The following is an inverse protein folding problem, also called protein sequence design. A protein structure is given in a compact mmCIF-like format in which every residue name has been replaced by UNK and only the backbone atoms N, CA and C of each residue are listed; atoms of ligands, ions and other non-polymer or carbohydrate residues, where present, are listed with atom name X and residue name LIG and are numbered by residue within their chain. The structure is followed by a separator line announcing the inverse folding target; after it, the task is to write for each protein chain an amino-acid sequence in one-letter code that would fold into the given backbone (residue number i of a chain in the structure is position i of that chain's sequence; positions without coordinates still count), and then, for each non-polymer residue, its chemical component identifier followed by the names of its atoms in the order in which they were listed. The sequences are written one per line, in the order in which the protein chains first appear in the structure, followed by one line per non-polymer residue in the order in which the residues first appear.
data_IF_915307769514
#
_entry.id   IF_915307769514
#
_cell.length_a   1.000
_cell.length_b   1.000
_cell.length_c   1.000
_cell.angle_alpha   90.00
_cell.angle_beta   90.00
_cell.angle_gamma   90.00
#
_symmetry.space_group_name_H-M   'P 1'
#
loop_
_entity.id
_entity.type
_entity.pdbx_description
1 polymer ?
#
# COMPACT_ATOMS: atom_id res chain seq x y z
N UNK A 1 7.91 23.16 11.67
CA UNK A 1 7.47 24.37 10.49
C UNK A 1 5.92 24.02 11.52
N UNK A 2 4.76 24.78 11.27
CA UNK A 2 3.48 25.25 11.37
C UNK A 2 2.56 24.26 10.41
N UNK A 3 1.44 23.12 11.17
CA UNK A 3 1.01 22.08 10.85
C UNK A 3 0.45 22.89 8.60
N UNK A 4 0.60 23.76 8.91
CA UNK A 4 -0.24 24.47 7.58
C UNK A 4 0.88 25.06 6.61
N UNK A 5 1.70 24.99 6.95
CA UNK A 5 3.03 25.49 6.03
C UNK A 5 3.55 24.29 5.25
N UNK A 6 3.38 22.92 5.80
CA UNK A 6 3.16 21.55 5.36
C UNK A 6 2.55 21.17 4.10
N UNK A 7 1.17 21.60 4.27
CA UNK A 7 0.20 21.60 3.02
C UNK A 7 0.02 22.44 2.38
N UNK A 8 0.55 23.97 2.39
CA UNK A 8 1.28 24.70 1.32
C UNK A 8 1.70 24.03 0.11
N UNK A 9 3.02 23.29 0.73
CA UNK A 9 4.27 22.55 -0.05
C UNK A 9 3.80 21.46 -1.12
N UNK A 10 2.32 20.89 -1.06
CA UNK A 10 1.98 19.80 -1.43
C UNK A 10 1.54 20.53 -2.90
N UNK A 11 1.67 20.05 -4.13
CA UNK A 11 2.41 20.22 -5.70
C UNK A 11 1.55 19.17 -6.05
N UNK A 12 0.27 19.62 -7.00
CA UNK A 12 0.36 18.61 -8.64
C UNK A 12 1.22 18.99 -9.04
N UNK A 13 1.72 17.73 -9.89
CA UNK A 13 2.86 17.43 -10.78
C UNK A 13 1.77 17.24 -11.92
N UNK A 14 1.81 17.97 -13.13
CA UNK A 14 1.43 17.56 -14.33
C UNK A 14 1.91 16.48 -15.24
N UNK A 15 1.24 15.76 -16.21
CA UNK A 15 2.00 14.28 -16.73
C UNK A 15 3.02 14.76 -17.19
N UNK A 16 3.62 15.84 -17.92
CA UNK A 16 5.18 16.48 -18.47
C UNK A 16 5.88 16.53 -17.05
N UNK A 17 5.63 17.11 -15.82
CA UNK A 17 6.58 17.01 -15.06
C UNK A 17 6.69 16.02 -13.73
N UNK A 18 5.81 15.33 -14.24
CA UNK A 18 5.67 13.79 -13.52
C UNK A 18 6.71 12.69 -14.28
N UNK A 19 6.98 11.73 -13.22
CA UNK A 19 8.18 10.45 -13.77
C UNK A 19 7.35 9.52 -14.07
N UNK A 20 6.14 9.43 -14.19
CA UNK A 20 5.01 8.35 -14.57
C UNK A 20 4.09 8.82 -15.46
N UNK A 21 4.31 9.61 -16.45
CA UNK A 21 3.56 10.30 -17.61
C UNK A 21 1.90 11.02 -17.26
N UNK A 22 1.48 10.84 -16.10
CA UNK A 22 0.42 10.95 -15.68
C UNK A 22 0.18 11.97 -14.25
N UNK A 23 -0.47 12.63 -14.14
CA UNK A 23 -1.30 14.01 -13.20
C UNK A 23 -1.51 13.15 -11.77
N UNK A 24 0.03 13.50 -10.74
CA UNK A 24 -0.35 13.03 -9.72
C UNK A 24 0.12 14.25 -8.24
N UNK A 25 -0.28 14.01 -7.50
CA UNK A 25 -0.12 14.92 -6.34
C UNK A 25 1.28 14.80 -5.68
N UNK A 26 2.04 15.10 -5.38
CA UNK A 26 3.29 15.44 -4.80
C UNK A 26 3.01 15.83 -2.93
N UNK A 27 2.92 14.23 -2.32
CA UNK A 27 2.39 14.51 -0.95
C UNK A 27 3.92 14.30 -0.38
N UNK A 28 4.77 13.71 -0.76
CA UNK A 28 6.04 13.93 0.10
C UNK A 28 6.31 14.81 1.37
N UNK A 29 5.87 16.34 1.03
CA UNK A 29 6.49 16.95 2.11
C UNK A 29 5.54 16.86 3.34
N UNK A 30 4.41 15.93 3.42
CA UNK A 30 3.71 15.38 4.18
C UNK A 30 4.10 14.12 4.77
N UNK A 31 3.92 13.11 4.06
CA UNK A 31 4.09 11.83 3.96
C UNK A 31 5.67 11.42 4.81
N UNK A 32 6.84 12.13 4.50
CA UNK A 32 7.55 11.93 4.93
C UNK A 32 7.94 12.21 6.33
N UNK A 33 7.28 13.60 6.58
CA UNK A 33 8.04 14.44 7.88
C UNK A 33 6.92 13.81 8.90
N UNK A 34 5.62 13.61 8.60
CA UNK A 34 4.37 13.58 9.63
C UNK A 34 5.13 12.18 10.52
N UNK A 35 5.17 12.16 11.96
CA UNK A 35 5.18 11.44 13.13
C UNK A 35 4.08 11.12 13.13
N UNK A 36 3.47 9.35 13.37
CA UNK A 36 2.31 9.13 13.67
C UNK A 36 3.33 8.87 15.30
N UNK A 37 1.61 9.48 16.07
CA UNK A 37 1.60 8.61 17.50
C UNK A 37 0.35 7.98 17.69
N UNK A 38 0.18 6.51 19.22
CA UNK A 38 -1.39 6.75 19.49
C UNK A 38 -1.15 6.89 20.99
N UNK A 39 -1.91 7.56 21.24
CA UNK A 39 -2.70 7.64 22.43
C UNK A 39 -3.45 6.56 23.06
N UNK A 40 -3.64 5.61 22.79
CA UNK A 40 -4.20 4.40 23.02
C UNK A 40 -3.12 3.02 23.15
N UNK A 41 -2.99 3.03 24.62
CA UNK A 41 -1.77 2.26 24.62
C UNK A 41 -2.32 0.35 24.36
N UNK A 42 -3.28 0.46 23.99
CA UNK A 42 -3.74 -0.94 23.27
C UNK A 42 -3.06 -0.94 21.90
N UNK A 43 -3.04 -0.29 21.25
CA UNK A 43 -2.53 0.25 19.67
C UNK A 43 -0.95 -0.01 19.72
N UNK A 44 -0.20 0.78 20.34
CA UNK A 44 1.06 1.15 20.87
C UNK A 44 2.09 -0.87 21.78
N UNK A 45 1.03 -1.24 22.65
CA UNK A 45 1.25 -2.77 22.66
C UNK A 45 1.11 -3.67 21.29
N UNK A 46 -0.17 -3.72 20.64
CA UNK A 46 -0.58 -4.34 19.77
C UNK A 46 0.97 -4.58 18.42
N UNK A 47 1.48 -3.17 18.26
CA UNK A 47 2.43 -2.57 17.21
C UNK A 47 3.23 -3.41 18.10
N UNK A 48 3.69 -3.27 19.04
CA UNK A 48 5.23 -3.82 19.38
C UNK A 48 4.93 -5.18 19.44
N UNK A 49 3.92 -5.93 19.47
CA UNK A 49 3.84 -7.14 19.75
C UNK A 49 3.98 -7.94 18.34
N UNK A 50 3.22 -7.01 17.39
CA UNK A 50 3.49 -7.72 16.21
C UNK A 50 4.71 -7.68 15.53
N UNK A 51 6.14 -6.64 16.08
CA UNK A 51 7.15 -6.75 15.71
C UNK A 51 7.78 -8.07 15.62
N UNK A 52 7.45 -9.08 16.04
CA UNK A 52 7.93 -10.44 16.51
C UNK A 52 7.42 -11.80 15.77
N UNK A 53 5.76 -11.27 15.43
CA UNK A 53 5.15 -12.12 14.64
C UNK A 53 5.88 -12.61 13.73
N UNK A 54 5.53 -13.99 13.27
CA UNK A 54 5.99 -14.80 12.01
C UNK A 54 4.52 -14.37 10.91
N UNK A 55 3.79 -14.14 11.19
CA UNK A 55 2.32 -13.74 10.25
C UNK A 55 1.36 -15.03 10.08
N UNK A 56 2.14 -15.98 10.66
CA UNK A 56 1.61 -17.46 10.63
C UNK A 56 0.24 -17.70 10.93
N UNK A 57 -0.36 -16.64 12.02
CA UNK A 57 -1.48 -16.57 12.15
C UNK A 57 -2.34 -16.08 11.27
N UNK A 58 -2.13 -15.96 9.96
CA UNK A 58 -2.79 -14.95 8.87
C UNK A 58 -3.36 -16.29 7.94
N UNK A 59 -2.38 -17.56 7.93
CA UNK A 59 -1.85 -18.58 6.95
C UNK A 59 -3.98 -19.26 6.83
N UNK A 60 -4.00 -19.20 5.43
CA UNK A 60 -5.59 -19.04 5.53
C UNK A 60 -6.64 -18.71 5.93
N UNK A 61 -6.30 -17.35 6.39
CA UNK A 61 -7.81 -16.58 6.89
C UNK A 61 -8.32 -15.55 6.12
N UNK A 62 -9.27 -14.83 6.20
CA UNK A 62 -9.62 -14.44 5.04
C UNK A 62 -9.57 -12.65 5.53
N UNK A 63 -10.02 -11.68 4.87
CA UNK A 63 -10.95 -10.56 5.25
C UNK A 63 -12.06 -10.51 5.72
N UNK A 64 -12.03 -9.54 6.62
CA UNK A 64 -13.18 -9.57 7.18
C UNK A 64 -14.99 -9.00 5.69
N UNK A 65 -15.39 -9.24 5.53
CA UNK A 65 -16.29 -9.47 4.78
C UNK A 65 -16.20 -9.39 3.09
N UNK A 66 -15.47 -10.41 3.14
CA UNK A 66 -14.14 -10.66 1.63
C UNK A 66 -15.32 -10.16 0.34
N UNK A 67 -15.09 -9.46 -0.58
CA UNK A 67 -15.20 -9.88 -1.77
C UNK A 67 -14.05 -10.56 -2.47
N UNK A 68 -14.43 -10.73 -3.82
CA UNK A 68 -13.44 -11.59 -4.55
C UNK A 68 -13.60 -10.80 -5.90
N UNK A 69 -12.06 -10.32 -6.32
CA UNK A 69 -11.67 -9.43 -7.72
C UNK A 69 -10.45 -10.05 -8.29
N UNK A 70 -10.68 -10.85 -9.25
CA UNK A 70 -10.13 -11.32 -10.31
C UNK A 70 -8.84 -10.19 -11.03
N UNK A 71 -8.39 -10.76 -10.95
CA UNK A 71 -6.94 -9.80 -11.51
C UNK A 71 -5.79 -9.99 -12.51
N UNK A 72 -5.10 -9.49 -13.09
CA UNK A 72 -3.04 -9.92 -13.45
C UNK A 72 -2.60 -8.84 -13.48
N UNK A 73 -2.02 -9.30 -12.20
CA UNK A 73 -0.75 -8.16 -11.85
C UNK A 73 0.40 -8.97 -11.70
N UNK A 74 1.37 -8.52 -12.39
CA UNK A 74 2.96 -8.94 -13.01
C UNK A 74 3.96 -7.95 -12.16
N UNK A 75 4.80 -8.78 -12.32
CA UNK A 75 6.27 -8.47 -11.11
C UNK A 75 7.34 -9.23 -11.16
N UNK A 76 8.51 -8.54 -11.68
CA UNK A 76 10.13 -9.59 -11.71
C UNK A 76 10.30 -10.34 -10.68
N UNK A 77 10.39 -11.65 -10.59
CA UNK A 77 10.79 -12.59 -9.58
C UNK A 77 12.43 -13.06 -9.55
N UNK A 78 13.32 -12.79 -8.88
CA UNK A 78 14.32 -13.64 -8.62
C UNK A 78 14.06 -14.81 -7.94
N UNK A 79 13.62 -15.66 -7.81
CA UNK A 79 13.62 -17.11 -8.07
C UNK A 79 13.63 -18.04 -6.31
N UNK A 80 13.36 -17.15 -5.58
CA UNK A 80 13.37 -18.25 -3.80
C UNK A 80 12.34 -17.71 -3.46
N UNK A 81 11.06 -18.37 -3.45
CA UNK A 81 10.12 -18.28 -2.52
C UNK A 81 9.99 -19.24 -1.39
N UNK A 82 9.92 -18.28 -0.10
CA UNK A 82 10.13 -19.17 1.27
C UNK A 82 8.76 -18.55 1.83
N UNK A 83 7.82 -19.10 2.35
CA UNK A 83 6.91 -19.04 3.23
C UNK A 83 7.49 -17.83 4.55
N UNK A 84 6.36 -16.99 5.06
CA UNK A 84 7.09 -16.11 6.28
C UNK A 84 7.10 -14.61 5.68
N UNK A 85 7.35 -13.68 6.20
CA UNK A 85 7.24 -12.65 6.21
C UNK A 85 8.06 -11.61 5.27
N UNK A 86 6.96 -11.25 4.36
CA UNK A 86 8.31 -10.61 3.42
C UNK A 86 8.38 -8.81 3.20
N UNK A 87 7.52 -8.21 3.99
CA UNK A 87 7.88 -7.17 4.94
C UNK A 87 6.76 -6.88 5.94
N UNK A 88 7.63 -6.36 6.95
CA UNK A 88 7.55 -5.87 8.65
C UNK A 88 7.63 -4.60 8.78
N UNK A 89 6.64 -4.06 9.28
CA UNK A 89 6.64 -2.05 9.24
C UNK A 89 7.93 -2.02 10.64
N UNK A 90 8.95 -1.28 10.64
CA UNK A 90 9.89 -1.05 11.41
C UNK A 90 9.13 0.14 12.43
N UNK A 91 8.49 1.16 11.72
CA UNK A 91 8.14 2.22 12.48
C UNK A 91 6.51 2.71 12.51
N UNK A 92 6.21 3.38 12.89
CA UNK A 92 4.53 3.40 13.04
C UNK A 92 3.82 4.03 11.28
N UNK A 93 4.92 4.46 10.79
CA UNK A 93 4.91 5.14 9.93
C UNK A 93 4.57 4.18 8.53
N UNK A 94 4.66 3.04 8.92
CA UNK A 94 5.06 2.09 7.98
C UNK A 94 3.47 1.41 8.50
N UNK A 95 2.77 1.38 7.74
CA UNK A 95 1.03 0.95 7.60
C UNK A 95 0.51 -0.37 7.55
N UNK A 96 1.48 -1.42 7.07
CA UNK A 96 1.01 -2.40 6.49
C UNK A 96 2.42 -4.04 7.00
N UNK A 97 2.22 -4.66 7.16
CA UNK A 97 2.81 -5.84 7.06
C UNK A 97 2.38 -7.11 6.04
N UNK A 98 3.26 -7.52 5.34
CA UNK A 98 3.01 -8.55 4.20
C UNK A 98 3.67 -9.26 4.66
N UNK A 99 3.25 -10.93 4.61
CA UNK A 99 3.07 -12.22 4.66
C UNK A 99 3.12 -12.77 3.15
N UNK A 100 3.83 -14.26 3.51
CA UNK A 100 3.40 -15.02 1.90
C UNK A 100 3.36 -16.47 2.69
N UNK A 101 2.26 -16.98 2.04
CA UNK A 101 1.81 -18.43 2.31
C UNK A 101 1.26 -19.34 2.02
N UNK A 102 1.74 -20.45 0.85
CA UNK A 102 0.99 -20.90 0.33
C UNK A 102 0.66 -20.70 -0.66
N UNK A 103 1.58 -20.18 -1.41
CA UNK A 103 1.64 -19.27 -2.68
C UNK A 103 0.42 -17.76 -2.56
N UNK A 104 -0.23 -17.32 -1.10
CA UNK A 104 -0.47 -16.44 -1.16
C UNK A 104 -0.19 -15.19 -0.21
N UNK A 105 -0.06 -14.31 -0.91
CA UNK A 105 -0.24 -13.02 0.13
C UNK A 105 -0.87 -12.69 0.80
N UNK A 106 -0.51 -12.29 2.00
CA UNK A 106 -1.20 -11.55 3.11
C UNK A 106 -1.01 -10.22 3.26
N UNK A 107 -1.87 -9.24 3.22
CA UNK A 107 -1.69 -7.92 3.70
C UNK A 107 -2.44 -7.19 5.07
N UNK A 108 -1.72 -7.14 5.92
CA UNK A 108 -2.30 -6.82 7.24
C UNK A 108 -2.15 -5.26 7.70
N UNK A 109 -2.74 -4.93 8.44
CA UNK A 109 -2.67 -3.54 9.13
C UNK A 109 -1.24 -3.35 10.19
N UNK A 110 -0.19 -2.96 9.90
CA UNK A 110 0.75 -3.64 11.23
C UNK A 110 0.53 -2.58 12.36
N UNK A 111 -0.40 -2.00 12.85
CA UNK A 111 -1.11 -1.51 14.51
C UNK A 111 -2.43 -2.41 14.66
N UNK A 112 -2.81 -2.82 13.87
CA UNK A 112 -4.09 -3.75 14.63
C UNK A 112 -3.84 -5.20 14.36
N UNK A 113 -2.95 -5.50 13.03
CA UNK A 113 -3.30 -6.93 12.78
C UNK A 113 -3.77 -7.05 12.09
N UNK A 114 -4.71 -6.62 11.55
CA UNK A 114 -6.35 -6.58 10.62
C UNK A 114 -6.07 -6.97 9.19
N UNK A 115 -6.28 -8.13 8.90
CA UNK A 115 -5.84 -8.56 7.37
C UNK A 115 -7.13 -7.65 6.69
N UNK A 116 -6.67 -6.98 5.48
CA UNK A 116 -7.27 -6.33 4.69
C UNK A 116 -7.36 -6.52 3.29
N UNK A 117 -6.42 -7.31 2.73
CA UNK A 117 -6.15 -8.17 1.63
C UNK A 117 -5.61 -9.41 1.65
N UNK A 118 -5.82 -10.10 0.72
CA UNK A 118 -5.53 -11.77 0.83
C UNK A 118 -5.12 -11.63 -1.12
N UNK A 119 -3.98 -11.98 -1.54
CA UNK A 119 -4.10 -12.71 -2.78
C UNK A 119 -3.46 -13.85 -3.30
N UNK A 120 -3.74 -14.58 -4.21
CA UNK A 120 -3.18 -15.39 -4.52
C UNK A 120 -2.17 -15.27 -5.64
N UNK A 121 -1.13 -16.23 -5.86
CA UNK A 121 0.10 -16.04 -6.18
C UNK A 121 0.57 -17.11 -7.22
N UNK A 122 1.39 -16.93 -8.52
CA UNK A 122 1.22 -17.76 -9.50
C UNK A 122 2.74 -17.63 -9.79
N UNK A 123 3.99 -18.17 -9.24
CA UNK A 123 5.01 -18.38 -9.41
C UNK A 123 5.79 -18.88 -10.59
N UNK A 124 6.43 -18.16 -11.59
CA UNK A 124 7.31 -18.80 -12.41
C UNK A 124 8.86 -18.59 -12.39
N UNK A 125 9.45 -18.64 -13.33
CA UNK A 125 10.98 -18.80 -13.28
C UNK A 125 11.40 -17.32 -13.17
N UNK A 126 10.78 -16.41 -13.81
CA UNK A 126 11.38 -14.88 -13.52
C UNK A 126 9.95 -13.75 -13.09
N UNK A 127 9.35 -14.43 -12.90
CA UNK A 127 7.84 -13.36 -13.00
C UNK A 127 6.83 -14.22 -11.85
N UNK A 128 6.09 -13.31 -10.81
CA UNK A 128 4.85 -13.85 -10.20
C UNK A 128 4.02 -12.89 -10.98
N UNK A 129 2.93 -13.40 -10.34
CA UNK A 129 1.44 -12.79 -10.71
C UNK A 129 0.45 -13.33 -10.35
N UNK A 130 -0.42 -12.32 -9.34
CA UNK A 130 -1.38 -12.07 -8.95
C UNK A 130 -2.42 -12.25 -9.56
N UNK A 131 -3.17 -13.15 -9.37
CA UNK A 131 -4.60 -13.83 -10.34
C UNK A 131 -5.58 -13.76 -9.39
N UNK A 132 -6.01 -13.19 -8.61
CA UNK A 132 -7.19 -13.15 -7.52
C UNK A 132 -6.88 -12.27 -6.08
N UNK A 133 -7.59 -11.65 -6.36
CA UNK A 133 -7.06 -10.56 -4.55
C UNK A 133 -8.67 -10.71 -4.18
N UNK A 134 -8.52 -10.81 -2.60
CA UNK A 134 -9.92 -11.23 -1.59
C UNK A 134 -9.81 -9.50 -0.89
N UNK A 135 -10.54 -8.53 -0.93
CA UNK A 135 -10.29 -8.09 0.09
C UNK A 135 -11.88 -7.34 0.78
N UNK A 136 -11.45 -6.95 2.21
CA UNK A 136 -12.63 -6.40 2.93
C UNK A 136 -13.40 -5.26 2.16
N UNK A 137 -14.59 -5.51 2.03
CA UNK A 137 -15.42 -4.53 1.83
C UNK A 137 -15.46 -3.33 2.68
N UNK A 138 -15.04 -3.09 3.72
CA UNK A 138 -15.31 -1.70 3.55
C UNK A 138 -14.16 -0.72 3.44
N UNK A 139 -13.12 -1.57 2.43
CA UNK A 139 -11.77 -0.64 2.38
C UNK A 139 -12.14 0.01 1.07
N UNK A 140 -12.74 -0.16 -0.12
CA UNK A 140 -12.81 -0.40 -1.76
C UNK A 140 -13.98 1.08 -1.93
N UNK A 141 -14.49 1.99 -1.22
CA UNK A 141 -15.20 3.21 -1.51
C UNK A 141 -16.31 2.98 -2.79
N UNK A 142 -16.68 1.47 -2.56
CA UNK A 142 -18.00 0.70 -3.52
C UNK A 142 -17.29 0.68 -5.15
N UNK A 143 -16.02 0.68 -4.80
CA UNK A 143 -15.27 0.42 -6.39
C UNK A 143 -14.44 -0.91 -5.98
N UNK A 144 -14.63 -2.62 -6.32
CA UNK A 144 -13.67 -3.49 -6.52
C UNK A 144 -12.55 -3.09 -6.96
N UNK A 145 -12.37 -2.62 -8.36
CA UNK A 145 -10.97 -2.46 -8.70
C UNK A 145 -10.01 -1.42 -8.10
N UNK A 146 -10.39 -0.69 -6.95
CA UNK A 146 -9.81 -0.20 -5.88
C UNK A 146 -8.47 -1.00 -5.34
N UNK A 147 -9.28 -2.43 -5.36
CA UNK A 147 -8.62 -3.60 -3.89
C UNK A 147 -7.31 -3.39 -5.24
N UNK A 148 -7.44 -3.49 -6.18
CA UNK A 148 -6.34 -4.29 -7.27
C UNK A 148 -5.21 -3.47 -7.35
N UNK A 149 -5.42 -1.77 -7.17
CA UNK A 149 -4.89 -0.70 -7.55
C UNK A 149 -3.95 -0.67 -6.09
N UNK A 150 -4.79 -1.06 -4.79
CA UNK A 150 -3.97 -0.90 -3.64
C UNK A 150 -2.93 -2.25 -3.41
N UNK A 151 -3.45 -2.99 -4.19
CA UNK A 151 -2.71 -3.98 -3.77
C UNK A 151 -0.77 -4.43 -5.07
N UNK A 152 -1.70 -3.56 -6.16
CA UNK A 152 -0.54 -2.97 -6.42
C UNK A 152 0.36 -2.38 -6.03
N UNK A 153 -0.14 -1.26 -5.76
CA UNK A 153 0.62 -0.20 -4.77
C UNK A 153 1.71 -0.78 -3.62
N UNK A 154 1.15 -1.41 -2.99
CA UNK A 154 1.73 -2.37 -1.64
C UNK A 154 2.50 -3.32 -2.30
N UNK A 155 2.52 -4.14 -3.59
CA UNK A 155 3.65 -4.81 -4.08
C UNK A 155 4.94 -4.13 -4.29
N UNK A 156 4.63 -3.13 -5.41
CA UNK A 156 5.37 -2.00 -5.91
C UNK A 156 6.51 -1.07 -4.65
N UNK A 157 5.76 -0.57 -3.74
CA UNK A 157 6.57 0.08 -2.87
C UNK A 157 7.19 -0.69 -1.61
N UNK A 158 6.69 -1.73 -1.44
CA UNK A 158 6.81 -2.73 0.11
C UNK A 158 7.96 -3.49 -0.61
N UNK A 159 7.38 -4.36 -1.36
CA UNK A 159 8.54 -5.41 -1.75
C UNK A 159 9.35 -5.11 -3.09
N UNK A 160 9.08 -4.08 -3.70
CA UNK A 160 10.03 -4.01 -4.81
C UNK A 160 10.86 -2.38 -4.25
N UNK A 161 10.51 -1.53 -3.59
CA UNK A 161 10.74 -0.37 -3.33
C UNK A 161 10.76 0.80 -4.35
N UNK A 162 9.66 0.51 -4.96
CA UNK A 162 9.55 1.15 -6.60
C UNK A 162 8.53 2.72 -6.07
N UNK A 163 9.16 3.94 -6.45
CA UNK A 163 8.81 5.22 -6.25
C UNK A 163 7.43 5.07 -7.32
N UNK A 164 6.42 4.69 -6.88
CA UNK A 164 5.53 4.71 -8.04
C UNK A 164 4.18 5.64 -7.46
N UNK A 165 2.79 6.35 -7.70
CA UNK A 165 2.15 6.57 -6.96
C UNK A 165 0.87 5.64 -6.64
N UNK A 166 0.49 5.85 -6.21
CA UNK A 166 -0.61 5.11 -5.04
C UNK A 166 -1.94 5.50 -5.45
N UNK A 167 -2.49 4.89 -5.28
CA UNK A 167 -4.11 5.73 -6.05
C UNK A 167 -5.26 6.25 -5.19
N UNK A 168 -6.01 6.77 -5.53
CA UNK A 168 -6.73 7.65 -4.71
C UNK A 168 -8.14 6.85 -4.58
N UNK A 169 -8.81 6.97 -4.36
CA UNK A 169 -10.69 6.87 -4.26
C UNK A 169 -11.15 7.70 -5.29
N UNK A 170 -11.95 7.46 -6.24
CA UNK A 170 -12.68 8.47 -6.92
C UNK A 170 -13.79 9.46 -6.03
N UNK A 171 -13.89 9.01 -4.92
CA UNK A 171 -15.20 10.08 -4.45
C UNK A 171 -14.51 10.89 -3.15
N UNK A 172 -12.74 10.45 -3.29
CA UNK A 172 -12.37 11.56 -2.22
C UNK A 172 -12.15 12.99 -3.08
N UNK A 173 -12.72 14.14 -2.19
CA UNK A 173 -12.62 15.75 -2.86
C UNK A 173 -10.83 16.05 -3.72
N UNK A 174 -10.84 16.89 -4.18
CA UNK A 174 -9.22 17.38 -4.76
C UNK A 174 -9.16 18.12 -3.91
N UNK A 175 -9.06 18.19 -2.75
CA UNK A 175 -8.21 18.82 -1.91
C UNK A 175 -7.11 18.45 -1.03
N UNK A 176 -6.18 19.07 -1.07
CA UNK A 176 -4.69 18.35 -1.11
C UNK A 176 -4.83 18.21 0.38
N UNK A 177 -5.47 18.58 1.13
CA UNK A 177 -4.70 18.31 2.70
C UNK A 177 -5.76 17.05 3.22
N UNK A 178 -6.78 17.14 2.22
CA UNK A 178 -7.59 15.68 2.58
C UNK A 178 -7.02 14.71 1.83
N UNK A 179 -6.36 14.92 0.93
CA UNK A 179 -5.89 13.47 -0.06
C UNK A 179 -4.43 13.45 0.66
N UNK A 180 -3.79 14.22 1.38
CA UNK A 180 -2.01 13.90 2.02
C UNK A 180 -2.92 12.94 3.02
N UNK A 181 -4.28 13.45 4.21
CA UNK A 181 -4.22 13.34 5.37
C UNK A 181 -4.47 11.06 5.24
N UNK A 182 -5.60 11.34 4.16
CA UNK A 182 -6.04 9.86 3.53
C UNK A 182 -4.55 8.87 2.96
N UNK A 183 -3.70 10.08 1.90
CA UNK A 183 -2.41 9.23 1.47
C UNK A 183 -1.42 8.33 2.59
N UNK A 184 -1.55 9.14 3.93
CA UNK A 184 -0.12 8.75 4.87
C UNK A 184 -1.23 8.01 5.91
N UNK A 185 -2.45 7.97 5.79
CA UNK A 185 -3.57 6.93 6.49
C UNK A 185 -2.93 5.53 5.98
N UNK A 186 -3.10 5.50 4.74
CA UNK A 186 -3.39 4.72 4.14
C UNK A 186 -1.80 3.81 4.07
N UNK A 187 -1.01 4.72 3.42
CA UNK A 187 -0.31 4.12 2.84
C UNK A 187 1.54 4.29 3.73
N UNK A 188 0.89 5.69 5.09
CA UNK A 188 1.90 6.15 5.54
C UNK A 188 3.17 6.55 4.88
N UNK A 189 4.37 6.47 5.36
CA UNK A 189 5.64 7.15 4.68
C UNK A 189 5.70 6.67 3.08
N UNK A 190 5.21 5.67 2.79
CA UNK A 190 5.58 5.00 1.41
C UNK A 190 4.60 6.18 0.32
N UNK A 191 3.74 7.37 0.66
CA UNK A 191 2.63 8.04 0.54
C UNK A 191 3.40 8.83 -0.80
N UNK A 192 4.34 8.81 -1.21
CA UNK A 192 4.95 9.91 -2.39
C UNK A 192 4.24 10.48 -3.09
N UNK A 193 4.01 9.68 -4.04
CA UNK A 193 2.74 10.49 -5.13
C UNK A 193 1.23 10.10 -5.26
N UNK A 194 0.26 10.58 -5.16
CA UNK A 194 -1.09 10.07 -5.00
C UNK A 194 -1.93 10.31 -6.76
N UNK A 195 -2.30 9.61 -7.44
CA UNK A 195 -3.34 10.24 -8.36
C UNK A 195 -4.61 8.99 -8.43
N UNK A 196 -5.59 9.94 -9.06
CA UNK A 196 -6.96 9.16 -9.28
C UNK A 196 -7.28 8.40 -10.55
N UNK A 197 -5.79 8.95 -11.22
CA UNK A 197 -5.97 7.37 -12.39
C UNK A 197 -5.71 6.07 -12.04
N UNK A 198 -4.91 5.03 -12.87
CA UNK A 198 -4.71 3.98 -13.01
C UNK A 198 -3.53 4.32 -12.76
N UNK A 199 -3.10 3.49 -11.47
CA UNK A 199 -1.68 2.95 -11.05
C UNK A 199 -1.02 1.77 -11.22
N UNK A 200 -1.75 1.01 -11.66
CA UNK A 200 -1.00 -0.74 -12.34
C UNK A 200 -0.12 -0.27 -13.34
N UNK A 201 -0.35 0.33 -14.30
CA UNK A 201 0.27 0.75 -15.52
C UNK A 201 2.06 1.39 -14.97
N UNK A 202 1.68 2.14 -13.84
CA UNK A 202 2.75 2.90 -13.17
C UNK A 202 4.09 1.80 -13.14
N UNK A 203 5.29 2.42 -13.57
CA UNK A 203 6.42 2.36 -13.41
C UNK A 203 7.27 3.29 -12.99
N UNK A 204 8.36 3.54 -12.31
CA UNK A 204 9.46 4.45 -12.16
C UNK A 204 9.95 4.28 -13.42
N UNK A 205 10.22 5.21 -13.93
CA UNK A 205 11.36 5.76 -15.20
C UNK A 205 12.53 5.61 -14.30
N UNK A 206 12.97 4.16 -14.76
CA UNK A 206 14.42 4.25 -14.09
C UNK A 206 15.40 5.52 -14.82
N UNK A 207 15.99 6.48 -14.44
CA UNK A 207 16.69 7.72 -14.78
C UNK A 207 17.91 7.22 -15.09
N UNK A 208 18.31 7.20 -16.00
CA UNK A 208 20.28 7.11 -16.35
C UNK A 208 20.77 7.84 -14.95
#
# INVERSE_FOLDING_TARGET
MAQDDIFAQLAWLDPDQSPFGTRVLDCRPFSTTMISTTADPNIAATFNHLRVSTGENHRGQHPADPITVPCTLTYPFDGKVADGPLFTARQMEDKWDIYLFDCVLYFSRSWTGELVFRATAEFREREVALTVIEASKAKLWGDPGFAVRMVDFLVKSHLHRWPVPHPLPQALPEDKKILAMYSFSEYGQWAAYASYQDTTAARASVGN
#
